data_IF_589175964303
#
_entry.id   IF_589175964303
#
_cell.length_a   1.000
_cell.length_b   1.000
_cell.length_c   1.000
_cell.angle_alpha   90.00
_cell.angle_beta   90.00
_cell.angle_gamma   90.00
#
_symmetry.space_group_name_H-M   'P 1'
#
loop_
_entity.id
_entity.type
_entity.pdbx_description
1 polymer ?
#
# COMPACT_ATOMS: atom_id res chain seq x y z
N UNK A 1 -13.56 5.69 8.75
CA UNK A 1 -12.35 4.36 8.27
C UNK A 1 -12.02 4.26 7.15
N UNK A 2 -10.70 4.26 6.62
CA UNK A 2 -9.97 4.41 5.40
C UNK A 2 -8.57 3.32 5.52
N UNK A 3 -8.47 3.01 4.38
CA UNK A 3 -7.55 1.39 3.59
C UNK A 3 -6.56 2.91 3.97
N UNK A 4 -5.21 1.91 5.33
CA UNK A 4 -3.58 2.15 4.74
C UNK A 4 -3.77 1.48 3.82
N UNK A 5 -2.59 2.23 2.49
CA UNK A 5 -2.55 1.22 1.03
C UNK A 5 -0.58 1.22 1.09
N UNK A 6 -0.54 -0.14 0.29
CA UNK A 6 1.15 -0.07 0.54
C UNK A 6 1.12 -0.51 -1.28
N UNK A 7 2.04 -0.26 -1.61
CA UNK A 7 1.96 -0.87 -2.91
C UNK A 7 3.61 -0.64 -3.73
N UNK A 8 4.05 -2.08 -3.90
CA UNK A 8 5.18 -2.37 -4.85
C UNK A 8 5.22 -1.47 -6.26
N UNK A 9 6.47 -0.58 -6.49
CA UNK A 9 6.20 -0.13 -7.57
C UNK A 9 8.16 -0.58 -8.19
N UNK A 10 7.50 -1.28 -9.77
CA UNK A 10 8.54 -1.73 -10.06
C UNK A 10 9.33 -0.74 -10.60
N UNK A 11 10.24 -0.14 -10.33
CA UNK A 11 10.71 0.92 -10.81
C UNK A 11 11.55 1.38 -12.44
N UNK A 12 11.94 -0.38 -13.11
CA UNK A 12 12.01 0.17 -14.65
C UNK A 12 10.86 0.41 -15.08
N UNK A 13 10.20 0.14 -14.80
CA UNK A 13 8.97 0.31 -15.07
C UNK A 13 8.26 2.04 -15.26
N UNK A 14 8.37 2.07 -13.79
CA UNK A 14 8.36 3.87 -13.28
C UNK A 14 9.39 4.50 -14.62
N UNK A 15 10.43 4.35 -14.33
CA UNK A 15 11.40 5.37 -15.10
C UNK A 15 11.06 4.82 -16.23
N UNK A 16 10.74 4.07 -17.19
CA UNK A 16 10.19 3.65 -18.33
C UNK A 16 9.16 5.06 -18.69
N UNK A 17 7.88 4.94 -18.09
CA UNK A 17 7.02 5.81 -17.84
C UNK A 17 7.27 7.26 -17.47
N UNK A 18 8.23 7.39 -17.03
CA UNK A 18 8.44 8.67 -16.83
C UNK A 18 9.60 9.30 -17.89
N UNK A 19 10.25 8.91 -18.41
CA UNK A 19 10.92 9.04 -19.66
C UNK A 19 10.06 9.42 -21.16
N UNK A 20 8.70 8.84 -21.01
CA UNK A 20 7.84 9.50 -22.08
C UNK A 20 7.36 10.68 -22.17
N UNK A 21 7.26 11.76 -23.13
CA UNK A 21 6.61 12.66 -23.22
C UNK A 21 5.09 12.73 -22.74
N UNK A 22 4.49 13.18 -22.85
CA UNK A 22 2.79 13.69 -22.09
C UNK A 22 2.15 13.09 -23.51
N UNK A 23 2.59 13.75 -24.83
CA UNK A 23 2.61 13.02 -25.85
C UNK A 23 2.17 11.41 -26.32
N UNK A 24 3.05 11.16 -25.60
CA UNK A 24 3.46 10.27 -25.79
C UNK A 24 2.87 8.94 -24.76
N UNK A 25 2.87 9.44 -23.41
CA UNK A 25 2.23 9.11 -22.24
C UNK A 25 0.28 8.61 -22.98
N UNK A 26 -0.51 9.95 -23.82
CA UNK A 26 -1.62 10.03 -23.77
C UNK A 26 -1.59 8.98 -25.07
N UNK A 27 -1.10 8.72 -26.25
CA UNK A 27 -1.12 8.03 -27.37
C UNK A 27 -0.72 6.91 -26.95
N UNK A 28 0.00 6.24 -26.29
CA UNK A 28 0.17 5.04 -25.47
C UNK A 28 -1.16 4.69 -24.48
N UNK A 29 -2.12 5.32 -23.71
CA UNK A 29 -2.90 5.22 -22.96
C UNK A 29 -4.51 4.93 -24.14
N UNK A 30 -4.48 6.01 -25.07
CA UNK A 30 -5.53 6.13 -25.94
C UNK A 30 -5.60 4.41 -27.22
N UNK A 31 -3.91 4.31 -27.34
CA UNK A 31 -4.21 3.07 -28.43
C UNK A 31 -4.35 1.71 -27.04
N UNK A 32 -4.33 1.92 -25.39
CA UNK A 32 -4.00 0.72 -25.18
C UNK A 32 -2.78 0.23 -24.99
N UNK A 33 -2.17 0.27 -25.41
CA UNK A 33 -0.72 0.20 -25.32
C UNK A 33 -0.18 0.31 -23.95
N UNK A 34 -0.10 1.44 -22.64
CA UNK A 34 -0.41 1.32 -21.72
C UNK A 34 0.01 0.11 -20.83
N UNK A 35 -1.80 -0.65 -20.94
CA UNK A 35 -1.45 -2.00 -20.93
C UNK A 35 0.19 -2.62 -20.94
N UNK A 36 0.55 -2.59 -22.18
CA UNK A 36 1.61 -3.48 -22.43
C UNK A 36 3.36 -3.16 -21.65
N UNK A 37 2.69 -1.74 -21.26
CA UNK A 37 4.35 -1.32 -20.32
C UNK A 37 4.01 -1.81 -19.13
N UNK A 38 3.14 -2.16 -18.59
CA UNK A 38 2.84 -2.41 -16.76
C UNK A 38 3.86 -3.76 -16.76
N UNK A 39 4.02 -3.69 -15.69
CA UNK A 39 4.94 -5.25 -14.98
C UNK A 39 4.03 -6.28 -14.73
N UNK A 40 4.26 -7.41 -14.76
CA UNK A 40 3.16 -8.72 -14.36
C UNK A 40 3.68 -8.30 -13.12
N UNK A 41 2.07 -8.78 -12.21
CA UNK A 41 1.72 -8.44 -10.88
C UNK A 41 2.09 -9.58 -10.44
N UNK A 42 1.82 -9.87 -9.33
CA UNK A 42 2.59 -10.91 -8.79
C UNK A 42 1.32 -11.28 -8.54
N UNK A 43 1.05 -12.79 -8.62
CA UNK A 43 -0.60 -13.69 -8.40
C UNK A 43 -1.04 -13.57 -6.92
N UNK A 44 -0.25 -13.78 -6.14
CA UNK A 44 -0.47 -13.42 -5.03
C UNK A 44 -1.26 -12.06 -4.14
N UNK A 45 -1.42 -11.49 -5.02
CA UNK A 45 -1.69 -10.08 -4.67
C UNK A 45 -2.67 -9.20 -5.43
N UNK A 46 -4.51 -8.83 -5.21
CA UNK A 46 -4.64 -8.06 -6.09
C UNK A 46 -4.47 -6.44 -6.32
N UNK A 47 -4.37 -6.21 -7.18
CA UNK A 47 -3.92 -4.82 -7.50
C UNK A 47 -5.65 -3.74 -8.04
N UNK A 48 -6.30 -3.49 -6.93
CA UNK A 48 -7.09 -2.43 -7.08
C UNK A 48 -6.80 -1.15 -7.49
N UNK A 49 -7.08 -0.11 -8.63
CA UNK A 49 -6.99 1.11 -8.89
C UNK A 49 -7.49 2.04 -7.81
N UNK A 50 -6.98 2.56 -7.31
CA UNK A 50 -7.44 3.57 -6.20
C UNK A 50 -8.09 5.38 -6.40
N UNK A 51 -7.71 5.32 -7.61
CA UNK A 51 -8.01 6.36 -8.96
C UNK A 51 -8.97 5.93 -9.86
N UNK A 52 -10.00 6.68 -10.52
CA UNK A 52 -10.24 6.64 -11.83
C UNK A 52 -9.08 7.01 -12.77
N UNK A 53 -8.19 6.53 -12.81
CA UNK A 53 -7.02 6.62 -13.77
C UNK A 53 -7.30 7.16 -14.87
N UNK A 54 -8.24 6.74 -15.69
CA UNK A 54 -8.70 6.78 -17.04
C UNK A 54 -9.29 8.36 -17.07
N UNK A 55 -10.03 8.74 -15.90
CA UNK A 55 -10.66 10.32 -15.90
C UNK A 55 -9.55 11.05 -16.05
N UNK A 56 -8.74 10.93 -14.73
CA UNK A 56 -7.67 11.85 -13.89
C UNK A 56 -6.52 11.99 -14.64
N UNK A 57 -6.19 10.60 -15.51
CA UNK A 57 -5.08 10.78 -16.30
C UNK A 57 -5.20 11.95 -17.76
N UNK A 58 -6.31 11.81 -18.15
CA UNK A 58 -7.08 12.66 -19.31
C UNK A 58 -7.30 13.80 -18.76
N UNK A 59 -7.81 13.98 -17.30
CA UNK A 59 -7.62 15.71 -17.31
C UNK A 59 -6.49 16.03 -16.48
N UNK A 60 -5.42 15.32 -16.60
CA UNK A 60 -4.30 16.09 -16.12
C UNK A 60 -3.13 16.35 -17.10
N UNK A 61 -3.51 15.55 -18.52
CA UNK A 61 -2.76 15.89 -19.66
C UNK A 61 -3.72 16.89 -20.52
N UNK A 62 -4.50 17.46 -20.30
CA UNK A 62 -5.20 18.45 -20.67
C UNK A 62 -4.93 19.78 -19.91
N UNK A 63 -4.40 19.65 -18.50
CA UNK A 63 -3.87 21.05 -17.62
C UNK A 63 -2.98 20.91 -17.24
N UNK A 64 -2.18 20.16 -17.50
CA UNK A 64 -0.51 20.53 -16.51
C UNK A 64 0.29 20.91 -17.43
N UNK A 65 -0.07 21.44 -19.07
CA UNK A 65 1.32 22.02 -19.53
C UNK A 65 2.58 21.52 -19.62
N UNK A 66 2.83 20.15 -19.53
CA UNK A 66 3.88 19.25 -19.96
C UNK A 66 4.20 18.46 -18.61
N UNK A 67 4.10 19.19 -17.64
CA UNK A 67 4.62 19.13 -15.88
C UNK A 67 3.83 17.67 -15.60
N UNK A 68 4.93 17.25 -14.99
CA UNK A 68 4.39 15.80 -13.83
C UNK A 68 4.28 16.61 -12.89
N UNK A 69 2.80 16.88 -12.24
CA UNK A 69 2.91 16.47 -10.83
C UNK A 69 2.49 15.72 -9.80
N UNK A 70 1.78 15.98 -8.82
CA UNK A 70 1.81 14.59 -7.61
C UNK A 70 0.34 13.85 -8.21
N UNK A 71 -0.68 14.40 -8.63
CA UNK A 71 -1.38 13.08 -9.33
C UNK A 71 -1.28 12.40 -10.46
N UNK A 72 -0.28 12.95 -11.20
CA UNK A 72 0.11 12.37 -12.43
C UNK A 72 1.40 11.28 -11.85
N UNK A 73 2.01 11.97 -11.39
CA UNK A 73 3.06 10.86 -10.54
C UNK A 73 2.48 9.73 -9.99
N UNK A 74 1.40 10.06 -9.09
CA UNK A 74 0.75 8.51 -8.19
C UNK A 74 -0.12 7.82 -9.40
N UNK A 75 -0.76 8.29 -10.34
CA UNK A 75 -0.87 7.15 -11.69
C UNK A 75 0.03 6.52 -12.12
N UNK A 76 1.06 6.92 -12.65
CA UNK A 76 2.55 6.35 -13.03
C UNK A 76 2.71 5.18 -12.07
N UNK A 77 3.08 5.81 -10.97
CA UNK A 77 3.23 4.68 -9.84
C UNK A 77 2.10 3.75 -10.17
N UNK A 78 0.58 3.97 -9.90
CA UNK A 78 -0.29 2.92 -10.16
C UNK A 78 -0.19 1.76 -10.83
N UNK A 79 0.33 2.25 -12.33
CA UNK A 79 1.03 1.72 -13.38
C UNK A 79 1.64 0.81 -13.28
N UNK A 80 3.00 1.33 -12.44
CA UNK A 80 4.44 0.51 -12.47
C UNK A 80 4.25 -0.20 -11.34
N UNK A 81 3.08 -0.55 -10.69
CA UNK A 81 2.64 -1.56 -9.26
C UNK A 81 2.52 -2.97 -9.82
N UNK A 82 3.25 -3.65 -9.07
CA UNK A 82 3.48 -5.41 -9.12
C UNK A 82 2.19 -5.69 -7.91
N UNK A 83 2.38 -5.01 -7.01
CA UNK A 83 1.73 -5.57 -6.14
C UNK A 83 0.52 -4.72 -5.03
N UNK A 84 -0.51 -4.81 -4.43
CA UNK A 84 -1.03 -4.27 -3.21
C UNK A 84 -1.18 -5.02 -2.44
N UNK A 85 -1.35 -4.19 -0.90
CA UNK A 85 -1.39 -4.88 0.19
C UNK A 85 -2.07 -3.73 0.66
N UNK A 86 -3.63 -3.72 1.26
CA UNK A 86 -4.58 -3.11 1.85
C UNK A 86 -4.80 -3.02 3.63
N UNK A 87 -5.27 -2.43 4.57
CA UNK A 87 -5.31 -2.62 5.60
C UNK A 87 -6.08 -1.89 6.06
N UNK A 88 -7.81 -1.70 6.71
CA UNK A 88 -8.37 -0.56 7.42
C UNK A 88 -7.64 -0.21 8.53
N UNK A 89 -6.93 1.22 8.68
CA UNK A 89 -6.82 1.48 9.79
C UNK A 89 -7.11 1.15 11.02
N UNK A 90 -7.72 0.65 11.51
CA UNK A 90 -8.57 0.67 13.07
C UNK A 90 -8.02 -0.56 13.01
N UNK A 91 -7.44 -1.65 11.60
CA UNK A 91 -7.18 -3.14 11.92
C UNK A 91 -5.92 -3.01 12.28
N UNK A 92 -5.00 -2.00 11.59
CA UNK A 92 -3.76 -1.74 11.45
C UNK A 92 -2.71 -1.99 12.66
N UNK A 93 -3.16 -1.93 13.82
CA UNK A 93 -2.68 -1.35 14.67
C UNK A 93 -2.46 -2.90 15.37
N UNK A 94 -3.54 -3.55 15.54
CA UNK A 94 -3.54 -5.16 16.09
C UNK A 94 -2.82 -6.03 14.64
N UNK A 95 -2.04 -5.86 13.98
CA UNK A 95 -1.18 -6.44 13.34
C UNK A 95 0.39 -6.48 13.74
N UNK A 96 0.74 -4.78 13.62
CA UNK A 96 1.69 -3.66 13.68
C UNK A 96 2.25 -3.76 15.37
N UNK A 97 1.64 -3.10 15.89
CA UNK A 97 1.52 -3.17 17.28
C UNK A 97 2.07 -4.32 18.22
N UNK A 98 1.79 -5.85 17.86
CA UNK A 98 2.34 -6.53 18.40
C UNK A 98 4.15 -6.74 17.94
N UNK A 99 3.93 -6.68 16.60
CA UNK A 99 5.40 -6.81 16.28
C UNK A 99 6.56 -5.77 16.87
N UNK A 100 5.94 -4.93 16.90
CA UNK A 100 7.10 -3.91 16.82
C UNK A 100 7.52 -3.36 18.63
N UNK A 101 6.25 -4.00 19.42
CA UNK A 101 5.70 -3.70 20.94
C UNK A 101 5.91 -2.35 20.98
N UNK A 102 5.30 -1.54 19.78
CA UNK A 102 4.66 0.10 20.27
C UNK A 102 3.40 0.35 20.39
N UNK A 103 2.93 1.29 20.60
CA UNK A 103 1.69 1.46 20.33
C UNK A 103 1.08 2.62 19.91
N UNK A 104 0.58 2.87 19.00
CA UNK A 104 0.23 4.17 18.55
C UNK A 104 -0.96 4.85 18.75
N UNK A 105 -1.26 6.16 18.44
CA UNK A 105 -1.96 6.95 18.58
C UNK A 105 -2.85 7.73 17.58
N UNK A 106 -2.63 6.75 16.49
CA UNK A 106 -3.54 7.34 15.60
C UNK A 106 -2.87 6.50 13.66
N UNK A 107 -3.74 6.00 12.81
CA UNK A 107 -3.12 5.80 11.58
C UNK A 107 -2.25 7.07 10.83
N UNK A 108 -1.60 8.07 11.13
CA UNK A 108 -0.91 8.42 10.52
C UNK A 108 0.69 8.24 10.87
N UNK A 109 1.30 7.53 11.82
CA UNK A 109 1.83 7.19 12.47
C UNK A 109 2.49 6.13 11.49
N UNK A 110 1.69 5.48 11.03
CA UNK A 110 1.64 4.11 9.37
C UNK A 110 2.56 4.95 8.40
N UNK A 111 2.48 6.48 8.15
CA UNK A 111 2.78 6.83 6.76
C UNK A 111 4.27 6.98 6.91
N UNK A 112 4.53 6.93 8.24
CA UNK A 112 6.11 7.04 8.36
C UNK A 112 6.96 5.89 7.99
N UNK A 113 7.79 6.37 7.60
CA UNK A 113 8.83 4.64 6.56
C UNK A 113 9.30 4.20 7.47
N UNK A 114 9.82 5.17 8.92
CA UNK A 114 10.64 4.18 10.03
C UNK A 114 9.94 2.94 10.34
N UNK A 115 8.13 3.31 10.52
CA UNK A 115 7.92 2.07 10.76
C UNK A 115 7.73 0.52 9.89
N UNK A 116 8.14 0.96 8.39
CA UNK A 116 7.77 -0.02 7.86
C UNK A 116 9.19 -0.72 7.65
N UNK A 117 10.60 0.43 7.87
CA UNK A 117 11.93 -0.16 7.99
C UNK A 117 11.90 -0.99 9.14
N UNK A 118 11.50 -0.74 10.32
CA UNK A 118 11.43 -1.68 11.31
C UNK A 118 10.75 -2.61 11.19
N UNK A 119 9.53 -2.57 11.19
CA UNK A 119 8.66 -4.15 10.48
C UNK A 119 9.30 -4.77 9.66
N UNK A 120 9.89 -4.59 8.58
CA UNK A 120 10.92 -5.06 7.48
C UNK A 120 11.46 -6.36 8.08
N UNK A 121 12.91 -4.81 9.37
CA UNK A 121 13.57 -5.79 9.90
C UNK A 121 13.11 -6.93 10.67
N UNK A 122 12.20 -6.77 11.85
CA UNK A 122 11.61 -7.58 12.81
C UNK A 122 11.06 -8.88 12.15
N UNK A 123 10.24 -8.44 10.82
CA UNK A 123 9.47 -9.91 10.17
C UNK A 123 10.83 -10.65 9.45
N UNK A 124 11.82 -10.39 8.82
CA UNK A 124 12.84 -10.78 8.06
C UNK A 124 13.50 -11.94 9.54
N UNK A 125 13.42 -11.56 10.72
CA UNK A 125 14.43 -12.46 11.39
C UNK A 125 13.00 -13.06 12.62
N UNK A 126 11.80 -13.21 12.47
CA UNK A 126 10.52 -14.06 13.06
C UNK A 126 10.27 -15.35 12.06
N UNK A 127 10.37 -16.27 12.64
CA UNK A 127 9.45 -17.40 12.41
C UNK A 127 7.87 -16.98 12.03
N UNK A 128 7.56 -17.33 10.78
CA UNK A 128 6.22 -16.69 10.23
C UNK A 128 5.17 -17.14 11.28
N UNK A 129 5.36 -18.64 11.27
CA UNK A 129 4.62 -19.77 12.25
C UNK A 129 4.19 -18.60 13.55
N UNK A 130 5.30 -18.50 14.41
CA UNK A 130 5.41 -17.70 15.53
C UNK A 130 4.62 -16.35 15.43
N UNK A 131 5.12 -15.58 14.69
CA UNK A 131 4.14 -14.07 14.40
C UNK A 131 3.28 -14.15 14.58
N UNK A 132 2.49 -15.28 13.05
CA UNK A 132 1.10 -15.26 13.28
C UNK A 132 0.22 -15.66 14.38
N UNK A 133 0.83 -16.62 14.84
CA UNK A 133 0.25 -17.00 16.57
C UNK A 133 0.46 -15.78 17.53
N UNK A 134 1.31 -14.92 17.52
CA UNK A 134 0.97 -13.99 18.42
C UNK A 134 0.37 -12.45 17.88
N UNK A 135 0.33 -12.80 16.93
CA UNK A 135 -0.86 -11.35 16.81
C UNK A 135 -1.77 -12.03 16.99
N UNK A 136 -2.32 -13.26 16.47
CA UNK A 136 -4.15 -13.87 16.75
C UNK A 136 -4.20 -14.02 18.21
N UNK A 137 -3.22 -14.33 19.16
CA UNK A 137 -2.96 -14.22 20.90
C UNK A 137 -3.42 -12.81 20.92
N UNK A 138 -2.53 -11.97 20.85
CA UNK A 138 -2.79 -10.19 21.21
C UNK A 138 -3.98 -9.73 20.72
N UNK A 139 -4.61 -10.21 19.28
CA UNK A 139 -6.16 -9.69 19.51
C UNK A 139 -7.00 -10.39 20.14
N UNK A 140 -6.94 -11.81 20.55
CA UNK A 140 -7.59 -12.23 21.69
C UNK A 140 -8.02 -11.23 22.70
N UNK A 141 -6.34 -11.27 23.61
CA UNK A 141 -6.57 -10.85 24.87
C UNK A 141 -7.38 -9.29 24.61
N UNK A 142 -6.81 -8.48 23.54
CA UNK A 142 -7.57 -7.06 23.12
C UNK A 142 -8.81 -7.24 23.68
N UNK A 143 -9.70 -7.95 22.19
CA UNK A 143 -11.01 -8.68 22.79
C UNK A 143 -11.57 -9.35 23.64
N UNK A 144 -10.61 -9.65 24.98
CA UNK A 144 -11.14 -10.00 25.92
C UNK A 144 -11.47 -8.54 27.00
N UNK A 145 -10.76 -7.74 26.89
CA UNK A 145 -10.22 -6.69 27.51
C UNK A 145 -11.09 -5.31 27.06
N UNK A 146 -12.02 -5.96 25.38
CA UNK A 146 -12.77 -4.77 25.31
C UNK A 146 -14.01 -4.96 25.98
N UNK A 147 -14.85 -6.07 26.62
CA UNK A 147 -15.28 -6.93 26.48
C UNK A 147 -16.05 -7.03 25.31
N UNK A 148 -17.30 -8.29 26.00
CA UNK A 148 -18.16 -8.68 24.58
C UNK A 148 -19.29 -7.42 24.30
N UNK A 149 -18.67 -6.30 24.33
CA UNK A 149 -19.60 -4.94 23.76
C UNK A 149 -19.26 -4.46 22.61
N UNK A 150 -18.75 -5.65 21.69
CA UNK A 150 -18.60 -5.35 20.00
C UNK A 150 -19.89 -5.85 19.78
N UNK A 151 -20.96 -5.28 19.29
CA UNK A 151 -22.55 -5.70 18.97
C UNK A 151 -21.83 -6.60 17.68
N UNK A 152 -22.27 -8.01 17.61
CA UNK A 152 -22.31 -8.70 16.70
C UNK A 152 -22.88 -8.59 15.15
N UNK A 153 -23.50 -7.36 15.17
CA UNK A 153 -24.46 -6.43 13.98
C UNK A 153 -23.35 -5.52 13.63
N UNK A 154 -22.28 -4.90 13.80
CA UNK A 154 -21.53 -4.04 13.51
C UNK A 154 -20.70 -4.78 12.35
N UNK A 155 -20.26 -4.01 11.40
CA UNK A 155 -19.90 -4.14 10.31
C UNK A 155 -18.76 -5.18 10.64
N UNK A 156 -19.00 -6.48 9.87
CA UNK A 156 -17.81 -7.77 9.92
C UNK A 156 -16.00 -7.30 9.81
N UNK A 157 -15.99 -6.11 8.76
CA UNK A 157 -14.80 -5.25 8.82
C UNK A 157 -14.37 -4.68 9.84
N UNK A 158 -15.19 -4.63 11.07
CA UNK A 158 -14.38 -3.90 12.61
C UNK A 158 -14.13 -5.10 13.31
N UNK A 159 -14.48 -6.36 13.48
CA UNK A 159 -14.42 -7.27 13.72
C UNK A 159 -14.52 -8.71 12.50
N UNK A 160 -12.19 -8.73 12.75
CA UNK A 160 -12.58 -9.85 11.36
C UNK A 160 -12.63 -11.56 12.45
N UNK A 161 -13.15 -12.46 11.46
CA UNK A 161 -12.75 -13.62 12.39
C UNK A 161 -10.99 -14.10 12.25
N UNK A 162 -11.34 -14.76 13.17
CA UNK A 162 -9.58 -15.53 13.23
C UNK A 162 -8.99 -15.99 11.98
N UNK A 163 -9.67 -16.81 11.02
CA UNK A 163 -9.57 -16.59 9.68
C UNK A 163 -9.09 -15.87 8.87
N UNK A 164 -9.80 -14.43 8.86
CA UNK A 164 -9.27 -13.60 7.79
C UNK A 164 -8.03 -12.73 8.98
N UNK A 165 -8.16 -12.71 9.96
CA UNK A 165 -6.71 -12.00 10.71
C UNK A 165 -5.83 -13.51 10.33
N UNK A 166 -5.47 -14.49 10.29
CA UNK A 166 -4.72 -15.29 9.87
C UNK A 166 -4.01 -14.75 8.45
N UNK A 167 -5.20 -14.92 7.36
CA UNK A 167 -5.24 -14.63 6.06
C UNK A 167 -4.28 -13.26 5.49
N UNK A 168 -4.73 -12.29 6.65
CA UNK A 168 -4.57 -10.80 6.44
C UNK A 168 -2.18 -10.73 7.01
N UNK A 169 -2.61 -11.36 8.29
CA UNK A 169 -1.00 -11.31 8.92
C UNK A 169 0.08 -12.06 7.65
N UNK A 170 -0.67 -13.24 6.76
CA UNK A 170 -0.43 -14.20 5.80
C UNK A 170 0.62 -13.52 4.87
N UNK A 171 -0.81 -12.39 4.15
CA UNK A 171 -0.53 -11.88 2.83
C UNK A 171 0.54 -10.81 3.56
N UNK A 172 0.29 -10.04 4.84
CA UNK A 172 1.69 -8.95 4.92
C UNK A 172 3.02 -9.79 5.27
N UNK A 173 2.89 -10.75 4.93
CA UNK A 173 4.67 -11.73 5.08
C UNK A 173 4.82 -11.63 4.00
N UNK A 174 4.08 -12.09 2.69
CA UNK A 174 4.45 -12.56 1.73
C UNK A 174 5.07 -10.93 1.08
N UNK A 175 4.11 -10.09 1.16
CA UNK A 175 4.30 -8.60 0.62
C UNK A 175 5.48 -7.91 0.99
N UNK A 176 5.72 -8.35 2.52
CA UNK A 176 7.40 -7.67 3.01
C UNK A 176 8.45 -8.43 2.63
N UNK A 177 8.09 -9.83 2.30
CA UNK A 177 9.05 -10.77 1.08
C UNK A 177 9.58 -10.55 -0.11
N UNK A 178 8.22 -10.19 -0.83
CA UNK A 178 8.28 -9.48 -2.13
C UNK A 178 9.15 -7.89 -1.83
N UNK A 179 8.88 -7.24 -0.94
CA UNK A 179 9.33 -5.88 -0.96
C UNK A 179 10.90 -5.82 -0.68
N UNK A 180 11.41 -7.04 -0.20
CA UNK A 180 12.89 -7.14 -0.33
C UNK A 180 13.46 -7.54 -1.80
N UNK A 181 12.90 -8.09 -2.23
CA UNK A 181 13.16 -7.96 -3.92
C UNK A 181 13.84 -6.72 -4.86
N UNK A 182 15.09 -7.04 -5.38
CA UNK A 182 15.87 -5.54 -5.77
C UNK A 182 14.89 -5.10 -7.04
N UNK A 183 15.01 -3.82 -6.63
CA UNK A 183 14.09 -3.00 -8.32
C UNK A 183 13.01 -2.83 -7.63
N UNK A 184 12.21 -2.49 -6.56
CA UNK A 184 10.65 -2.21 -5.96
C UNK A 184 11.56 -1.04 -5.00
N UNK A 185 10.24 -0.17 -5.44
CA UNK A 185 10.00 0.79 -4.59
C UNK A 185 8.46 0.25 -3.46
N UNK A 186 8.72 1.11 -2.58
CA UNK A 186 7.67 1.11 -1.23
C UNK A 186 6.84 2.59 -1.82
N UNK A 187 5.62 2.33 -1.91
CA UNK A 187 4.66 3.49 -2.10
C UNK A 187 3.86 3.01 -0.67
N UNK A 188 3.74 4.27 -0.16
CA UNK A 188 2.42 3.84 1.35
C UNK A 188 1.82 5.24 1.15
N UNK A 189 0.66 4.99 1.18
CA UNK A 189 -0.51 5.89 1.60
C UNK A 189 -1.93 5.68 2.00
N UNK A 190 -2.76 6.44 2.17
CA UNK A 190 -4.16 5.90 2.11
C UNK A 190 -4.95 6.04 1.43
N UNK A 191 -6.01 5.71 1.54
CA UNK A 191 -7.48 6.51 0.84
C UNK A 191 -7.85 8.20 1.10
N UNK A 192 -8.02 8.75 0.24
CA UNK A 192 -8.88 9.65 0.21
C UNK A 192 -7.31 10.77 0.76
N UNK A 193 -6.36 10.31 0.94
CA UNK A 193 -5.36 11.27 0.88
C UNK A 193 -4.68 12.03 -0.16
N UNK A 194 -4.07 13.56 0.13
CA UNK A 194 -4.15 14.33 -1.34
C UNK A 194 -2.57 13.20 -1.50
N UNK A 195 -2.64 13.36 -3.13
CA UNK A 195 -1.30 12.88 -3.71
C UNK A 195 -0.09 13.57 -3.56
N UNK A 196 -0.01 14.54 -3.07
CA UNK A 196 1.77 15.34 -2.50
C UNK A 196 1.36 14.75 -1.15
N UNK A 197 0.92 13.66 -0.43
CA UNK A 197 1.35 13.11 1.19
C UNK A 197 1.73 11.57 1.16
N UNK A 198 1.39 11.18 -0.40
CA UNK A 198 1.48 9.93 -0.53
C UNK A 198 3.53 9.69 -0.37
N UNK A 199 3.98 8.85 0.03
CA UNK A 199 5.30 8.91 0.65
C UNK A 199 5.63 7.33 -0.37
N UNK A 200 6.66 7.68 -1.23
CA UNK A 200 7.79 6.80 -1.95
C UNK A 200 9.26 6.67 -1.34
N UNK A 201 9.24 5.67 -0.92
CA UNK A 201 10.62 4.99 -0.01
C UNK A 201 10.17 5.79 1.33
N UNK A 202 9.65 6.21 1.61
CA UNK A 202 10.07 7.14 2.82
C UNK A 202 10.03 8.60 2.97
N UNK A 203 10.01 8.69 1.06
CA UNK A 203 10.30 10.39 0.98
C UNK A 203 8.77 10.95 0.25
N UNK A 204 8.45 12.01 0.49
CA UNK A 204 7.35 12.59 -0.11
C UNK A 204 7.26 12.25 -1.50
N UNK A 205 6.26 12.00 -2.41
CA UNK A 205 6.07 11.47 -3.48
C UNK A 205 7.01 12.44 -4.75
N UNK A 206 6.79 13.67 -4.31
CA UNK A 206 7.50 14.49 -5.98
C UNK A 206 8.99 14.98 -5.96
N UNK A 207 9.56 14.83 -4.16
CA UNK A 207 11.00 15.08 -3.55
C UNK A 207 11.74 13.95 -4.51
N UNK A 208 10.65 12.23 -4.11
CA UNK A 208 11.36 11.15 -4.51
C UNK A 208 11.51 11.01 -5.79
N UNK A 209 11.15 11.62 -6.92
CA UNK A 209 10.52 11.69 -8.26
C UNK A 209 11.46 12.70 -8.65
N UNK A 210 11.95 13.53 -8.10
CA UNK A 210 12.44 14.75 -8.77
C UNK A 210 14.35 14.24 -8.81
#
# INVERSE_FOLDING_TARGET
MVDVILRLIDSNALNRLRSMSIEQLVLAFESGRLGDERPAGDPRFHRSFSVDIEGDFLEWADKSNGQLDAAASLILCDWSSVAEWRCWDGRLFLYIEPILGESFEDADAFLNADIWSKLTTELSTKDRQSYSESVILDWMQRREQLGDTLNPDEDPRILPTMESHKSLTESLFDFIELSQEGGLNLLIGREYLDPEEWLLNGEKLLEALT
#
